data_IF_497724205843
#
_entry.id   IF_497724205843
#
_cell.length_a   1.000
_cell.length_b   1.000
_cell.length_c   1.000
_cell.angle_alpha   90.00
_cell.angle_beta   90.00
_cell.angle_gamma   90.00
#
_symmetry.space_group_name_H-M   'P 1'
#
loop_
_entity.id
_entity.type
_entity.pdbx_description
1 polymer ?
#
# COMPACT_ATOMS: atom_id res chain seq x y z
N UNK A 1 -50.39 22.86 17.93
CA UNK A 1 -50.35 21.26 17.02
C UNK A 1 -49.24 22.00 16.41
N UNK A 2 -47.77 21.38 17.16
CA UNK A 2 -46.60 21.60 16.50
C UNK A 2 -45.45 21.66 17.31
N UNK A 3 -45.80 20.13 17.57
CA UNK A 3 -44.21 19.68 18.14
C UNK A 3 -44.38 18.10 18.09
N UNK A 4 -44.27 17.32 16.15
CA UNK A 4 -43.98 15.70 16.30
C UNK A 4 -43.25 15.85 15.01
N UNK A 5 -42.74 16.39 13.95
CA UNK A 5 -41.71 16.47 13.29
C UNK A 5 -40.40 16.55 13.46
N UNK A 6 -39.74 16.73 14.69
CA UNK A 6 -38.81 16.47 14.75
C UNK A 6 -37.54 15.19 15.23
N UNK A 7 -38.56 14.19 15.81
CA UNK A 7 -37.79 13.02 16.08
C UNK A 7 -37.68 12.05 15.04
N UNK A 8 -38.27 12.08 13.49
CA UNK A 8 -37.92 10.90 12.75
C UNK A 8 -36.41 11.29 12.51
N UNK A 9 -36.07 12.90 12.14
CA UNK A 9 -34.70 12.74 11.16
C UNK A 9 -33.31 12.36 12.22
N UNK A 10 -33.37 12.68 13.92
CA UNK A 10 -32.07 12.03 14.13
C UNK A 10 -32.45 10.26 14.58
N UNK A 11 -33.32 9.71 14.03
CA UNK A 11 -33.39 8.18 13.90
C UNK A 11 -32.40 7.14 13.04
N UNK A 12 -32.48 8.33 12.18
CA UNK A 12 -32.02 7.77 10.76
C UNK A 12 -30.35 8.08 10.42
N UNK A 13 -29.94 9.37 11.18
CA UNK A 13 -28.51 9.75 11.24
C UNK A 13 -28.07 8.77 12.34
N UNK A 14 -28.51 8.09 13.51
CA UNK A 14 -27.76 7.00 14.33
C UNK A 14 -27.32 6.05 13.52
N UNK A 15 -28.80 5.42 13.21
CA UNK A 15 -28.73 3.83 12.24
C UNK A 15 -27.58 3.61 11.18
N UNK A 16 -27.46 5.11 10.80
CA UNK A 16 -26.24 5.45 9.85
C UNK A 16 -24.62 5.26 10.39
N UNK A 17 -24.66 5.77 11.49
CA UNK A 17 -23.84 6.15 11.97
C UNK A 17 -22.95 4.94 12.88
N UNK A 18 -23.99 3.81 13.41
CA UNK A 18 -23.80 2.65 13.86
C UNK A 18 -23.56 1.84 12.51
N UNK A 19 -23.93 1.64 12.01
CA UNK A 19 -23.46 0.71 10.60
C UNK A 19 -21.99 1.02 10.14
N UNK A 20 -22.20 2.20 10.10
CA UNK A 20 -20.53 2.87 9.52
C UNK A 20 -19.00 2.33 10.71
N UNK A 21 -19.75 2.21 11.55
CA UNK A 21 -18.92 1.78 12.79
C UNK A 21 -18.61 0.31 12.94
N UNK A 22 -19.59 -0.24 12.25
CA UNK A 22 -19.70 -2.18 12.40
C UNK A 22 -18.73 -2.12 11.11
N UNK A 23 -18.97 -1.63 9.69
CA UNK A 23 -18.44 -1.92 8.31
C UNK A 23 -17.04 -1.60 9.00
N UNK A 24 -16.42 -0.53 9.30
CA UNK A 24 -14.86 -0.45 10.14
C UNK A 24 -14.29 -1.19 10.93
N UNK A 25 -14.95 -1.59 11.88
CA UNK A 25 -14.20 -2.66 12.63
C UNK A 25 -14.22 -4.31 11.69
N UNK A 26 -14.99 -4.48 11.07
CA UNK A 26 -15.06 -5.82 10.39
C UNK A 26 -13.92 -5.47 9.43
N UNK A 27 -13.56 -4.02 8.80
CA UNK A 27 -12.35 -4.13 7.81
C UNK A 27 -10.85 -4.33 8.84
N UNK A 28 -10.99 -3.45 9.68
CA UNK A 28 -9.94 -3.33 10.67
C UNK A 28 -9.67 -5.27 11.39
N UNK A 29 -10.74 -5.84 11.27
CA UNK A 29 -10.51 -6.92 11.35
C UNK A 29 -10.30 -7.77 10.43
N UNK A 30 -9.94 -7.85 9.21
CA UNK A 30 -10.31 -8.01 8.16
C UNK A 30 -10.86 -9.01 7.55
N UNK A 31 -12.32 -8.79 8.21
CA UNK A 31 -13.53 -9.55 8.07
C UNK A 31 -13.97 -9.15 6.80
N UNK A 32 -13.04 -9.27 5.69
CA UNK A 32 -13.68 -8.32 4.39
C UNK A 32 -15.42 -9.15 4.19
N UNK A 33 -15.99 -10.18 4.34
CA UNK A 33 -16.91 -10.61 3.34
C UNK A 33 -18.63 -10.29 4.46
N UNK A 34 -18.08 -9.83 5.49
CA UNK A 34 -18.75 -9.47 6.64
C UNK A 34 -18.82 -7.32 6.04
N UNK A 35 -18.12 -7.31 6.04
CA UNK A 35 -17.92 -5.68 5.64
C UNK A 35 -19.24 -5.42 4.74
N UNK A 36 -18.65 -6.95 3.62
CA UNK A 36 -19.10 -6.44 1.73
C UNK A 36 -20.87 -6.92 2.18
N UNK A 37 -21.26 -7.58 3.30
CA UNK A 37 -22.31 -7.90 3.33
C UNK A 37 -23.31 -6.50 3.96
N UNK A 38 -22.86 -5.82 4.65
CA UNK A 38 -23.42 -4.84 5.42
C UNK A 38 -23.49 -3.75 4.38
N UNK A 39 -22.09 -3.22 4.05
CA UNK A 39 -22.06 -2.41 2.64
C UNK A 39 -23.08 -2.53 1.66
N UNK A 40 -23.47 -3.65 0.80
CA UNK A 40 -24.40 -4.01 -0.05
C UNK A 40 -25.88 -3.67 0.25
N UNK A 41 -26.38 -3.89 1.73
CA UNK A 41 -27.16 -3.41 1.99
C UNK A 41 -27.48 -2.16 2.29
N UNK A 42 -26.27 -1.45 2.81
CA UNK A 42 -26.47 0.20 3.01
C UNK A 42 -26.47 0.89 1.90
N UNK A 43 -25.68 0.45 0.27
CA UNK A 43 -25.90 1.01 -0.46
C UNK A 43 -27.40 1.55 -1.13
N UNK A 44 -28.26 0.67 -0.93
CA UNK A 44 -29.09 0.40 -1.33
C UNK A 44 -30.04 1.40 -0.69
N UNK A 45 -30.04 1.15 0.76
CA UNK A 45 -31.01 1.86 1.43
C UNK A 45 -30.33 3.60 1.69
N UNK A 46 -28.81 4.03 1.14
CA UNK A 46 -27.76 5.01 1.11
C UNK A 46 -26.73 5.34 0.90
N UNK A 47 -27.08 5.25 -0.74
CA UNK A 47 -25.98 5.30 -1.42
C UNK A 47 -24.78 6.49 -1.20
N UNK A 48 -24.26 6.65 -0.66
CA UNK A 48 -23.82 8.30 -0.44
C UNK A 48 -22.55 7.50 -1.11
N UNK A 49 -21.57 8.40 -1.07
CA UNK A 49 -20.07 8.61 -1.56
C UNK A 49 -19.35 7.63 -0.93
N UNK A 50 -19.17 7.98 0.70
CA UNK A 50 -18.45 7.34 1.64
C UNK A 50 -18.65 5.44 1.31
N UNK A 51 -19.75 5.47 1.45
CA UNK A 51 -20.87 4.08 1.08
C UNK A 51 -19.97 3.39 -0.54
N UNK A 52 -19.68 4.04 -0.76
CA UNK A 52 -19.69 3.51 -2.70
C UNK A 52 -18.34 3.33 -2.17
N UNK A 53 -17.52 4.42 -2.26
CA UNK A 53 -15.32 4.20 -1.55
C UNK A 53 -15.15 3.23 -0.81
N UNK A 54 -16.03 2.91 0.18
CA UNK A 54 -15.78 1.72 0.66
C UNK A 54 -16.32 0.51 0.47
N UNK A 55 -17.28 0.30 -0.15
CA UNK A 55 -17.68 -1.14 -1.26
C UNK A 55 -16.65 -1.52 -2.28
N UNK A 56 -16.01 -0.36 -2.74
CA UNK A 56 -15.54 -0.59 -3.99
C UNK A 56 -13.83 -0.91 -3.35
N UNK A 57 -13.16 -0.44 -1.93
CA UNK A 57 -12.20 -0.72 -1.34
C UNK A 57 -12.19 -2.15 -0.88
N UNK A 58 -13.40 -2.40 0.11
CA UNK A 58 -13.72 -3.88 -0.01
C UNK A 58 -13.50 -4.97 -0.88
N UNK A 59 -14.20 -5.13 -1.89
CA UNK A 59 -13.97 -5.80 -3.52
C UNK A 59 -12.87 -5.44 -3.31
N UNK A 60 -11.99 -4.10 -3.56
CA UNK A 60 -10.32 -4.95 -4.01
C UNK A 60 -10.20 -5.68 -2.83
N UNK A 61 -10.05 -5.36 -1.58
CA UNK A 61 -9.47 -6.82 -0.28
C UNK A 61 -9.44 -8.05 -0.83
N UNK A 62 -11.04 -8.54 -1.18
CA UNK A 62 -11.56 -9.71 -1.55
C UNK A 62 -10.94 -9.83 -3.17
N UNK A 63 -9.93 -9.27 -4.12
CA UNK A 63 -9.32 -9.41 -5.16
C UNK A 63 -10.42 -9.32 -5.70
N UNK A 64 -11.89 -9.15 -6.20
CA UNK A 64 -12.99 -8.72 -6.88
C UNK A 64 -12.90 -7.13 -7.72
N UNK A 65 -12.44 -7.72 -8.36
CA UNK A 65 -11.29 -6.07 -9.31
C UNK A 65 -12.58 -5.59 -10.11
N UNK A 66 -13.45 -6.22 -11.00
CA UNK A 66 -14.11 -5.70 -11.68
C UNK A 66 -15.32 -4.70 -10.83
N UNK A 67 -15.78 -5.52 -10.06
CA UNK A 67 -16.34 -4.76 -9.58
C UNK A 67 -16.49 -3.25 -8.45
N UNK A 68 -15.03 -3.81 -8.32
CA UNK A 68 -13.76 -2.22 -7.64
C UNK A 68 -13.87 -1.51 -8.59
N UNK A 69 -13.22 -1.84 -9.58
CA UNK A 69 -13.09 -0.61 -11.02
C UNK A 69 -14.64 0.39 -11.33
N UNK A 70 -15.81 -0.98 -11.57
CA UNK A 70 -16.97 -0.68 -11.67
C UNK A 70 -17.37 1.03 -11.10
N UNK A 71 -17.38 0.66 -9.83
CA UNK A 71 -17.39 1.67 -8.41
C UNK A 71 -16.62 2.99 -8.86
N UNK A 72 -15.19 2.43 -9.02
CA UNK A 72 -14.49 3.86 -8.44
C UNK A 72 -13.99 4.76 -10.21
N UNK A 73 -14.99 3.49 -11.31
CA UNK A 73 -14.84 4.84 -12.16
C UNK A 73 -16.38 5.59 -12.19
N UNK A 74 -17.20 4.80 -11.45
CA UNK A 74 -18.76 5.68 -10.99
C UNK A 74 -17.98 7.20 -10.51
N UNK A 75 -17.03 7.13 -9.18
CA UNK A 75 -16.54 7.47 -8.69
C UNK A 75 -15.78 9.34 -8.99
N UNK A 76 -14.53 8.65 -10.04
CA UNK A 76 -14.02 9.47 -10.91
C UNK A 76 -14.83 10.27 -11.74
N UNK A 77 -16.30 9.61 -12.02
CA UNK A 77 -17.09 10.42 -13.45
C UNK A 77 -18.08 11.16 -12.41
N UNK A 78 -18.53 10.94 -11.40
CA UNK A 78 -19.28 11.65 -10.54
C UNK A 78 -18.41 13.51 -9.14
N UNK A 79 -16.59 12.44 -9.22
CA UNK A 79 -15.82 13.78 -8.40
C UNK A 79 -14.60 13.71 -9.30
N UNK A 80 -14.91 14.35 -10.52
CA UNK A 80 -13.69 13.75 -11.57
C UNK A 80 -12.16 14.69 -10.72
N UNK A 81 -12.56 16.00 -9.49
CA UNK A 81 -11.65 16.34 -9.44
C UNK A 81 -10.84 15.70 -7.87
N UNK A 82 -11.10 14.36 -7.54
CA UNK A 82 -11.05 13.99 -6.52
C UNK A 82 -9.59 13.59 -6.60
N UNK A 83 -8.43 13.31 -6.78
CA UNK A 83 -7.22 12.83 -6.72
C UNK A 83 -7.27 11.93 -6.17
N UNK A 84 -7.61 10.92 -5.03
CA UNK A 84 -7.69 9.65 -4.60
C UNK A 84 -8.27 8.99 -5.49
N UNK A 85 -9.13 9.41 -5.70
CA UNK A 85 -10.42 8.53 -6.97
C UNK A 85 -9.55 7.95 -7.81
N UNK A 86 -8.87 8.75 -8.55
CA UNK A 86 -8.11 9.00 -9.46
C UNK A 86 -7.10 7.69 -9.16
N UNK A 87 -6.23 7.95 -8.36
CA UNK A 87 -5.28 7.02 -7.73
C UNK A 87 -5.78 5.55 -7.68
N UNK A 88 -7.25 5.91 -6.75
CA UNK A 88 -7.81 4.12 -6.34
C UNK A 88 -8.00 3.37 -7.80
N UNK A 89 -8.76 4.03 -8.50
CA UNK A 89 -9.00 3.65 -9.93
C UNK A 89 -8.01 3.42 -10.87
N UNK A 90 -7.01 3.58 -10.66
CA UNK A 90 -5.50 3.13 -11.30
C UNK A 90 -5.12 2.23 -10.73
N UNK A 91 -4.39 2.14 -9.62
CA UNK A 91 -3.96 1.29 -8.61
C UNK A 91 -4.63 0.12 -8.39
N UNK A 92 -6.37 -0.20 -9.01
CA UNK A 92 -6.82 -1.04 -8.86
C UNK A 92 -7.17 -1.56 -10.40
N UNK A 93 -7.03 -0.85 -11.01
CA UNK A 93 -6.68 -1.43 -12.73
C UNK A 93 -5.49 -1.74 -12.61
N UNK A 94 -4.34 -1.83 -12.34
CA UNK A 94 -3.17 -2.32 -12.15
C UNK A 94 -3.10 -3.63 -11.64
N UNK A 95 -3.59 -3.45 -9.85
CA UNK A 95 -4.23 -5.20 -10.02
C UNK A 95 -4.71 -6.03 -10.59
N UNK A 96 -5.85 -5.97 -11.37
CA UNK A 96 -6.36 -6.48 -12.14
C UNK A 96 -5.53 -6.55 -13.64
N UNK A 97 -4.84 -5.74 -14.10
CA UNK A 97 -3.34 -6.35 -15.02
C UNK A 97 -2.73 -7.13 -14.67
N UNK A 98 -1.70 -7.24 -14.10
CA UNK A 98 -1.30 -7.97 -13.00
C UNK A 98 -1.87 -9.60 -12.63
N UNK A 99 -3.27 -9.54 -12.15
CA UNK A 99 -3.30 -10.85 -12.17
C UNK A 99 -4.24 -11.92 -13.22
N UNK A 100 -4.08 -10.83 -14.32
CA UNK A 100 -4.85 -11.25 -16.47
C UNK A 100 -3.63 -12.23 -16.56
N UNK A 101 -4.34 -12.39 -18.04
CA UNK A 101 -3.00 -12.45 -18.79
C UNK A 101 -3.07 -11.22 -19.91
N UNK A 102 -1.38 -11.61 -20.05
CA UNK A 102 -0.98 -9.88 -20.39
C UNK A 102 -1.47 -9.22 -21.62
N UNK A 103 -2.04 -10.38 -22.40
CA UNK A 103 -3.06 -9.30 -23.60
C UNK A 103 -4.24 -8.80 -23.30
N UNK A 104 -4.93 -9.17 -21.91
CA UNK A 104 -5.56 -8.30 -21.49
C UNK A 104 -5.27 -7.30 -20.79
N UNK A 105 -4.01 -7.17 -20.05
CA UNK A 105 -3.38 -6.41 -19.16
C UNK A 105 -2.87 -5.28 -20.25
N UNK A 106 -2.69 -5.34 -21.65
CA UNK A 106 -2.31 -4.12 -22.72
C UNK A 106 -3.68 -3.12 -22.76
N UNK A 107 -4.85 -3.83 -23.23
CA UNK A 107 -5.95 -3.23 -23.07
C UNK A 107 -5.93 -2.30 -21.62
N UNK A 108 -5.15 -2.04 -20.91
CA UNK A 108 -5.40 -1.21 -19.40
C UNK A 108 -4.48 -0.38 -19.30
N UNK A 109 -3.33 -0.29 -19.99
CA UNK A 109 -1.94 0.16 -19.50
C UNK A 109 -2.62 1.96 -20.25
N UNK A 110 -3.18 2.66 -20.75
CA UNK A 110 -3.71 3.76 -20.58
C UNK A 110 -4.70 4.26 -19.66
N UNK A 111 -5.79 3.50 -19.45
CA UNK A 111 -6.45 3.76 -18.45
C UNK A 111 -5.20 4.03 -16.64
N UNK A 112 -4.44 2.70 -16.54
CA UNK A 112 -3.13 2.71 -15.01
C UNK A 112 -2.63 4.03 -15.37
N UNK A 113 -2.00 4.77 -16.96
CA UNK A 113 -1.03 5.57 -16.54
C UNK A 113 -2.18 6.92 -16.42
N UNK A 114 -2.97 7.20 -17.39
CA UNK A 114 -3.77 8.37 -17.39
C UNK A 114 -4.32 8.51 -15.56
N UNK A 115 -4.80 7.57 -14.84
CA UNK A 115 -5.49 7.68 -13.72
C UNK A 115 -4.32 8.55 -12.78
N UNK A 116 -2.93 7.96 -12.83
CA UNK A 116 -2.04 8.17 -11.97
C UNK A 116 -1.16 9.80 -12.19
N UNK A 117 -1.04 9.56 -13.32
CA UNK A 117 -1.23 11.31 -14.20
C UNK A 117 -2.32 12.13 -13.25
N UNK A 118 -3.65 11.94 -13.56
CA UNK A 118 -4.61 12.68 -13.17
C UNK A 118 -4.55 12.89 -11.67
N UNK A 119 -4.49 11.76 -11.13
CA UNK A 119 -4.35 11.85 -9.52
C UNK A 119 -2.85 12.97 -9.35
N UNK A 120 -1.65 12.52 -9.76
CA UNK A 120 -0.30 13.50 -9.20
C UNK A 120 -0.82 15.03 -10.08
N UNK A 121 -1.62 15.81 -10.92
CA UNK A 121 -1.69 16.43 -11.63
C UNK A 121 -3.24 17.45 -10.57
N UNK A 122 -3.98 16.57 -9.93
CA UNK A 122 -5.01 17.15 -9.08
C UNK A 122 -4.15 17.57 -7.43
N UNK A 123 -4.10 16.61 -7.33
CA UNK A 123 -2.75 16.77 -5.72
C UNK A 123 -1.06 16.39 -6.17
N UNK A 124 -0.69 17.92 -5.75
CA UNK A 124 0.70 18.03 -6.04
C UNK A 124 1.72 17.53 -5.15
N UNK A 125 0.88 17.08 -4.31
CA UNK A 125 1.76 16.47 -2.87
C UNK A 125 1.34 14.85 -2.77
N UNK A 126 0.47 14.56 -4.07
CA UNK A 126 0.35 12.93 -3.59
C UNK A 126 1.22 12.04 -3.62
N UNK A 127 1.89 11.56 -2.82
CA UNK A 127 2.70 10.90 -3.23
C UNK A 127 2.83 9.26 -3.38
N UNK A 128 1.72 8.61 -2.92
CA UNK A 128 1.21 7.15 -3.88
C UNK A 128 1.18 7.40 -4.80
N UNK A 129 0.42 8.70 -5.86
CA UNK A 129 0.12 8.74 -7.31
C UNK A 129 1.76 8.54 -8.13
N UNK A 130 2.47 9.48 -7.57
CA UNK A 130 4.44 9.55 -8.10
C UNK A 130 4.60 7.80 -8.07
N UNK A 131 4.46 7.04 -6.78
CA UNK A 131 5.14 5.84 -6.83
C UNK A 131 4.17 4.65 -7.68
N UNK A 132 2.81 4.96 -7.78
CA UNK A 132 2.44 4.52 -8.94
C UNK A 132 2.62 4.79 -10.41
N UNK A 133 3.21 5.87 -10.67
CA UNK A 133 3.85 6.23 -11.86
C UNK A 133 5.24 5.71 -12.12
N UNK A 134 5.82 5.85 -11.17
CA UNK A 134 6.98 5.29 -10.84
C UNK A 134 7.58 3.59 -11.59
N UNK A 135 6.26 3.18 -10.92
CA UNK A 135 6.52 1.80 -10.83
C UNK A 135 5.70 1.30 -12.24
N UNK A 136 4.66 1.89 -12.47
CA UNK A 136 4.07 2.14 -13.86
C UNK A 136 5.12 1.92 -14.91
N UNK A 137 5.81 3.27 -14.94
CA UNK A 137 7.11 3.15 -16.24
C UNK A 137 8.08 1.99 -15.85
N UNK A 138 8.61 2.08 -15.04
CA UNK A 138 9.55 0.75 -14.64
C UNK A 138 9.15 -1.15 -14.97
N UNK A 139 7.67 -1.12 -14.45
CA UNK A 139 7.26 -2.62 -15.14
C UNK A 139 6.61 -2.72 -16.69
N UNK A 140 5.90 -1.60 -17.02
CA UNK A 140 5.59 -1.43 -18.56
C UNK A 140 6.85 -1.63 -19.28
N UNK A 141 7.01 -2.88 -20.43
CA UNK A 141 7.76 -2.51 -21.58
C UNK A 141 8.01 -0.84 -22.36
N UNK A 142 8.96 -0.83 -22.84
CA UNK A 142 9.18 0.67 -23.42
C UNK A 142 8.12 0.97 -24.71
N UNK A 143 7.86 -0.52 -25.74
CA UNK A 143 6.80 0.07 -26.46
C UNK A 143 5.52 0.06 -26.68
N UNK A 144 5.35 0.12 -25.32
CA UNK A 144 3.70 0.09 -24.63
C UNK A 144 3.93 1.65 -23.61
N UNK A 145 5.02 2.23 -23.56
CA UNK A 145 4.86 3.33 -22.78
C UNK A 145 5.65 3.32 -21.45
N UNK A 146 6.45 2.30 -21.51
CA UNK A 146 7.49 1.97 -19.96
C UNK A 146 8.42 3.39 -20.63
N UNK A 147 9.44 3.63 -19.27
CA UNK A 147 10.35 4.69 -19.12
C UNK A 147 11.46 4.68 -18.06
N UNK A 148 12.37 4.68 -18.14
CA UNK A 148 13.23 4.96 -16.89
C UNK A 148 13.85 6.08 -16.75
N UNK A 149 13.38 6.96 -17.83
CA UNK A 149 13.59 8.27 -17.65
C UNK A 149 12.97 9.07 -17.31
N UNK A 150 11.21 8.56 -17.52
CA UNK A 150 10.08 9.27 -16.38
C UNK A 150 9.89 8.94 -15.43
N UNK A 151 10.95 7.27 -14.87
CA UNK A 151 10.49 7.02 -13.35
C UNK A 151 11.54 7.92 -12.33
N UNK A 152 12.54 8.02 -13.31
CA UNK A 152 13.25 9.40 -12.33
C UNK A 152 12.92 10.60 -11.84
N UNK A 153 12.47 11.17 -13.34
CA UNK A 153 11.59 12.35 -13.10
C UNK A 153 10.41 12.29 -11.87
N UNK A 154 9.68 11.39 -11.37
CA UNK A 154 8.85 11.34 -10.78
C UNK A 154 9.38 10.57 -9.13
N UNK A 155 10.88 10.39 -9.16
CA UNK A 155 11.63 10.00 -7.68
C UNK A 155 11.60 11.12 -7.50
N UNK A 156 12.54 12.01 -8.59
CA UNK A 156 12.93 13.66 -7.88
C UNK A 156 11.88 14.30 -7.64
N UNK A 157 10.50 14.22 -8.60
CA UNK A 157 9.31 14.77 -7.33
C UNK A 157 8.96 14.88 -6.07
N UNK A 158 9.07 13.11 -5.92
CA UNK A 158 8.81 12.38 -4.74
C UNK A 158 9.99 13.22 -3.33
N UNK A 159 11.38 13.18 -4.08
CA UNK A 159 12.01 13.98 -3.19
C UNK A 159 11.47 15.62 -2.89
N UNK A 160 10.97 16.06 -3.72
CA UNK A 160 10.42 17.21 -2.87
C UNK A 160 9.30 17.69 -2.15
N UNK A 161 8.76 16.42 -2.19
CA UNK A 161 7.64 16.33 -1.36
C UNK A 161 8.12 15.83 -0.07
N UNK A 162 8.49 15.10 -0.28
CA UNK A 162 9.41 13.77 1.15
C UNK A 162 10.35 13.25 0.61
N UNK A 163 11.34 14.19 1.44
CA UNK A 163 13.08 13.44 0.76
C UNK A 163 13.07 12.18 1.24
N UNK A 164 12.88 11.25 2.04
CA UNK A 164 13.12 10.09 2.62
C UNK A 164 11.86 9.22 1.43
N UNK A 165 11.11 9.32 0.86
CA UNK A 165 10.22 8.85 0.10
C UNK A 165 11.02 8.56 -1.16
N UNK A 166 12.04 9.90 -1.80
CA UNK A 166 12.56 10.34 -3.19
C UNK A 166 13.83 9.46 -2.92
N UNK A 167 14.48 9.59 -1.86
CA UNK A 167 15.79 8.38 -1.85
C UNK A 167 15.16 7.14 -2.12
N UNK A 168 13.86 6.56 -0.90
CA UNK A 168 13.68 5.10 -1.63
C UNK A 168 13.43 4.88 -2.95
N UNK A 169 12.88 5.76 -3.49
CA UNK A 169 12.04 5.82 -4.75
C UNK A 169 13.29 6.05 -6.06
N UNK A 170 14.30 6.96 -5.57
CA UNK A 170 15.21 6.67 -6.61
C UNK A 170 16.27 5.46 -6.37
N UNK A 171 16.68 4.82 -5.11
CA UNK A 171 17.32 3.67 -4.88
C UNK A 171 16.20 2.65 -5.95
N UNK A 172 15.18 2.66 -6.02
CA UNK A 172 13.84 1.43 -6.47
C UNK A 172 14.48 1.75 -8.04
N UNK A 173 14.88 2.86 -8.75
CA UNK A 173 14.95 3.13 -9.91
C UNK A 173 16.28 2.41 -10.18
N UNK A 174 17.74 2.88 -9.40
CA UNK A 174 18.75 2.21 -9.74
C UNK A 174 18.81 0.94 -10.03
N UNK A 175 17.94 0.56 -8.87
CA UNK A 175 18.12 -1.21 -8.79
C UNK A 175 17.09 -1.66 -9.71
N UNK A 176 16.26 -1.26 -10.83
CA UNK A 176 15.58 -1.39 -11.71
C UNK A 176 16.54 -1.42 -13.18
N UNK A 177 17.48 -0.15 -13.14
CA UNK A 177 18.55 0.13 -14.17
C UNK A 177 19.31 -0.21 -14.02
N UNK A 178 20.03 -1.58 -12.58
CA UNK A 178 21.40 -2.37 -12.71
C UNK A 178 22.67 -1.84 -11.78
N UNK A 179 22.29 -0.51 -11.65
CA UNK A 179 23.07 0.57 -10.94
C UNK A 179 23.34 0.75 -9.72
N UNK A 180 23.40 -0.29 -9.20
CA UNK A 180 23.40 -0.74 -7.53
C UNK A 180 24.07 -0.09 -6.69
N UNK A 181 25.20 0.08 -6.85
CA UNK A 181 26.15 1.50 -6.27
C UNK A 181 25.29 2.78 -5.70
N UNK A 182 24.47 3.60 -7.33
CA UNK A 182 23.69 4.45 -6.73
C UNK A 182 22.87 4.08 -5.90
N UNK A 183 22.23 3.13 -6.23
CA UNK A 183 20.98 2.79 -5.52
C UNK A 183 21.04 2.30 -3.61
N UNK A 184 22.54 1.86 -3.31
CA UNK A 184 23.06 1.75 -2.35
C UNK A 184 23.31 2.97 -1.89
N UNK A 185 23.74 3.99 -2.42
CA UNK A 185 24.22 5.83 -1.72
C UNK A 185 22.77 6.07 -1.70
N UNK A 186 21.28 6.02 -2.41
CA UNK A 186 20.38 6.48 -1.76
C UNK A 186 19.73 5.73 -1.15
N UNK A 187 19.98 4.22 -0.42
CA UNK A 187 19.10 3.69 0.92
C UNK A 187 20.22 4.34 1.80
N UNK A 188 21.03 4.25 2.17
CA UNK A 188 22.07 4.79 3.16
C UNK A 188 21.80 6.43 3.39
N UNK A 189 21.85 7.39 2.13
CA UNK A 189 20.90 8.25 2.56
C UNK A 189 19.10 8.20 3.46
N UNK A 190 18.74 7.62 3.30
CA UNK A 190 17.24 7.52 4.21
C UNK A 190 17.99 7.57 5.20
N UNK A 191 19.02 6.39 6.11
CA UNK A 191 19.33 6.62 6.90
C UNK A 191 19.19 7.70 8.11
N UNK A 192 19.52 9.31 7.32
CA UNK A 192 19.77 9.89 7.96
C UNK A 192 18.65 10.78 8.72
N UNK A 193 17.58 10.67 8.20
CA UNK A 193 15.77 10.55 8.14
C UNK A 193 15.29 10.02 9.34
N UNK A 194 15.78 8.57 9.62
CA UNK A 194 15.28 7.83 10.28
C UNK A 194 14.95 8.29 11.06
N UNK A 195 15.90 8.65 12.26
CA UNK A 195 15.88 9.12 13.82
C UNK A 195 14.71 10.01 14.18
N UNK A 196 14.34 10.79 12.83
CA UNK A 196 13.80 12.00 13.26
C UNK A 196 11.94 11.91 12.61
N UNK A 197 11.66 10.60 12.06
CA UNK A 197 10.23 10.37 11.60
C UNK A 197 9.87 10.09 12.88
N UNK A 198 8.50 11.17 12.83
CA UNK A 198 7.94 11.27 13.75
C UNK A 198 5.93 10.42 13.25
N UNK A 199 5.58 10.57 12.23
CA UNK A 199 4.51 9.97 11.59
C UNK A 199 4.79 9.54 10.46
N UNK A 200 4.52 8.16 9.91
CA UNK A 200 4.05 7.36 8.87
C UNK A 200 2.84 7.79 7.90
N UNK A 201 2.45 8.20 6.72
CA UNK A 201 1.31 8.02 6.30
C UNK A 201 1.27 6.73 5.48
N UNK A 202 2.23 6.44 4.89
CA UNK A 202 1.90 5.07 3.99
C UNK A 202 2.78 4.12 4.48
N UNK A 203 1.67 2.73 4.59
CA UNK A 203 2.40 1.76 4.85
C UNK A 203 3.87 1.32 4.76
N UNK A 204 3.90 1.42 3.43
CA UNK A 204 5.01 0.37 2.49
C UNK A 204 6.10 1.72 3.17
N UNK A 205 6.05 2.76 3.63
CA UNK A 205 7.39 3.32 4.14
C UNK A 205 7.52 3.11 5.48
N UNK A 206 6.51 2.17 6.36
CA UNK A 206 6.81 1.37 7.27
C UNK A 206 7.98 0.09 7.31
N UNK A 207 7.91 -0.35 6.28
CA UNK A 207 8.11 -1.77 5.59
C UNK A 207 10.10 -1.29 5.00
N UNK A 208 9.84 0.10 4.02
CA UNK A 208 11.20 0.25 4.01
C UNK A 208 11.97 0.74 4.62
N UNK A 209 11.77 1.66 5.85
CA UNK A 209 12.70 1.72 7.06
C UNK A 209 13.05 0.32 7.77
N UNK A 210 11.93 -0.50 8.30
CA UNK A 210 12.07 -1.55 9.04
C UNK A 210 13.65 -2.09 7.80
N UNK A 211 13.09 -2.32 6.75
CA UNK A 211 14.33 -3.32 5.67
C UNK A 211 15.60 -2.31 5.69
N UNK A 212 15.32 -1.13 5.51
CA UNK A 212 17.03 -0.49 5.39
C UNK A 212 17.54 -0.65 6.99
N UNK A 213 16.90 -0.18 7.70
CA UNK A 213 17.51 -0.92 8.79
C UNK A 213 18.05 -2.30 9.74
N UNK A 214 17.45 -2.91 8.88
CA UNK A 214 17.76 -4.59 8.89
C UNK A 214 19.34 -4.77 7.91
N UNK A 215 19.12 -4.07 6.76
CA UNK A 215 19.73 -4.25 5.46
C UNK A 215 21.67 -3.43 6.18
N UNK A 216 21.09 -2.67 6.90
CA UNK A 216 22.85 -1.71 7.15
C UNK A 216 23.15 -1.93 8.48
N UNK A 217 22.27 -2.26 9.37
CA UNK A 217 22.78 -2.76 10.96
C UNK A 217 22.47 -1.09 11.64
N UNK A 218 21.64 -0.60 11.17
CA UNK A 218 21.11 1.20 11.38
C UNK A 218 19.75 0.85 12.40
N UNK A 219 19.63 1.74 13.54
CA UNK A 219 18.14 1.92 13.73
C UNK A 219 17.84 0.95 14.34
N UNK A 220 18.25 -0.31 14.61
CA UNK A 220 17.45 -1.80 14.48
C UNK A 220 16.79 -0.93 15.42
N UNK A 221 16.34 -0.56 16.47
CA UNK A 221 15.00 -0.49 17.31
C UNK A 221 13.85 0.18 16.58
N UNK A 222 14.18 0.82 15.89
CA UNK A 222 13.15 2.03 14.92
C UNK A 222 12.55 1.11 14.13
N UNK A 223 13.31 -0.05 13.44
CA UNK A 223 13.37 -0.61 12.65
C UNK A 223 12.20 -2.06 12.88
N UNK A 224 12.30 -2.63 14.09
CA UNK A 224 11.79 -3.12 14.52
C UNK A 224 10.44 -2.89 15.04
N UNK A 225 9.68 -1.45 15.50
CA UNK A 225 9.07 -0.88 15.38
C UNK A 225 7.95 -0.50 14.17
N UNK A 226 8.97 -0.30 13.37
CA UNK A 226 8.31 0.26 11.58
C UNK A 226 8.25 -1.07 11.24
N UNK A 227 9.02 -2.29 11.25
CA UNK A 227 8.19 -3.25 10.96
C UNK A 227 7.20 -3.98 11.42
N UNK A 228 6.71 -3.65 12.74
CA UNK A 228 5.63 -3.90 13.30
C UNK A 228 4.35 -3.47 12.90
N UNK A 229 4.76 -2.34 12.83
CA UNK A 229 3.52 -1.21 12.47
C UNK A 229 3.05 -1.91 11.23
N UNK A 230 4.06 -2.07 10.21
CA UNK A 230 3.66 -2.33 8.78
C UNK A 230 2.95 -3.87 8.80
N UNK A 231 3.52 -4.41 9.63
CA UNK A 231 2.18 -6.13 10.05
C UNK A 231 1.47 -5.70 10.29
N UNK A 232 0.82 -4.99 11.33
CA UNK A 232 -0.01 -4.59 12.32
C UNK A 232 -0.97 -4.10 11.36
N UNK A 233 -0.79 -3.02 9.95
CA UNK A 233 -1.42 -2.48 9.17
C UNK A 233 -1.48 -2.79 7.80
N UNK A 234 -1.17 -3.95 7.52
CA UNK A 234 -0.90 -4.60 6.19
C UNK A 234 -2.17 -5.23 5.46
N UNK A 235 -2.19 -4.58 4.23
CA UNK A 235 -3.60 -4.87 3.50
C UNK A 235 -2.87 -6.09 2.25
N UNK A 236 -3.66 -6.67 1.37
CA UNK A 236 -3.36 -7.03 0.24
C UNK A 236 -2.90 -5.79 -0.41
N UNK A 237 -3.45 -4.82 -0.54
CA UNK A 237 -2.58 -3.28 -1.38
C UNK A 237 -1.33 -2.98 -1.62
N UNK A 238 -0.68 -3.68 0.02
CA UNK A 238 0.79 -2.95 0.24
C UNK A 238 1.89 -3.86 -0.57
N UNK A 239 1.62 -4.79 -1.61
CA UNK A 239 2.00 -5.61 -2.40
C UNK A 239 3.65 -6.02 -2.25
N UNK A 240 3.63 -5.83 -1.17
CA UNK A 240 4.74 -6.59 -0.40
C UNK A 240 4.30 -7.81 0.34
N UNK A 241 4.58 -9.46 0.48
CA UNK A 241 4.06 -10.13 1.05
C UNK A 241 4.17 -10.69 2.84
N UNK A 242 3.75 -10.81 3.32
CA UNK A 242 3.78 -11.28 4.70
C UNK A 242 4.75 -11.67 4.88
N UNK A 243 5.41 -13.07 4.54
CA UNK A 243 6.41 -13.67 4.60
C UNK A 243 7.61 -12.90 4.58
N UNK A 244 7.63 -12.17 3.67
CA UNK A 244 9.14 -10.93 3.75
C UNK A 244 9.03 -10.08 4.90
N UNK A 245 7.87 -9.65 5.48
CA UNK A 245 8.01 -8.43 6.36
C UNK A 245 8.35 -9.46 7.68
N UNK A 246 7.92 -10.55 7.74
CA UNK A 246 8.04 -11.48 9.18
C UNK A 246 9.93 -11.70 9.02
N UNK A 247 10.18 -12.27 7.63
CA UNK A 247 11.27 -12.62 7.39
C UNK A 247 12.28 -11.19 7.47
N UNK A 248 12.26 -9.73 7.69
CA UNK A 248 12.49 -8.47 7.63
C UNK A 248 12.85 -8.69 9.44
N UNK A 249 11.88 -8.71 10.03
CA UNK A 249 11.80 -8.70 10.92
C UNK A 249 12.30 -9.44 12.14
N UNK A 250 12.41 -10.74 11.65
CA UNK A 250 13.39 -12.29 12.54
C UNK A 250 14.55 -11.30 12.00
N UNK A 251 15.43 -10.95 11.13
CA UNK A 251 16.79 -11.03 10.80
C UNK A 251 17.35 -9.50 11.86
N UNK A 252 15.81 -8.15 12.12
CA UNK A 252 16.29 -7.12 12.80
C UNK A 252 16.30 -7.57 14.32
N UNK A 253 15.44 -8.37 14.42
CA UNK A 253 15.81 -9.07 15.77
C UNK A 253 17.08 -9.80 16.22
N UNK A 254 17.38 -10.77 15.30
CA UNK A 254 19.04 -11.66 15.45
C UNK A 254 19.84 -10.32 15.56
N UNK A 255 20.02 -9.28 14.54
CA UNK A 255 20.75 -7.99 14.63
C UNK A 255 21.15 -7.41 16.12
N UNK A 256 19.80 -7.59 16.70
CA UNK A 256 19.76 -7.36 18.12
C UNK A 256 20.16 -8.01 19.32
N UNK A 257 20.50 -9.36 19.15
CA UNK A 257 20.44 -11.04 19.57
C UNK A 257 19.42 -11.30 20.22
N UNK A 258 18.20 -10.83 20.03
CA UNK A 258 17.34 -10.68 20.57
C UNK A 258 16.75 -12.44 20.06
N UNK A 259 17.05 -13.76 20.16
CA UNK A 259 16.96 -15.31 19.79
C UNK A 259 15.71 -15.45 19.73
N UNK A 260 14.78 -15.19 20.69
CA UNK A 260 13.46 -15.79 21.13
C UNK A 260 12.72 -15.18 20.39
N UNK A 261 12.67 -13.89 20.40
CA UNK A 261 11.56 -12.86 19.08
C UNK A 261 12.02 -13.11 17.36
N UNK A 262 13.42 -13.56 16.96
CA UNK A 262 13.86 -13.87 15.75
C UNK A 262 13.07 -15.41 15.55
N UNK A 263 13.47 -16.47 16.34
CA UNK A 263 12.72 -17.49 16.11
C UNK A 263 11.18 -17.43 15.72
N UNK A 264 10.59 -16.39 16.52
CA UNK A 264 8.87 -16.55 16.74
C UNK A 264 8.70 -15.93 15.12
N UNK A 265 9.16 -14.96 14.50
CA UNK A 265 8.82 -14.27 13.51
C UNK A 265 9.66 -15.09 12.22
N UNK A 266 10.50 -15.90 12.34
CA UNK A 266 11.50 -16.46 11.30
C UNK A 266 10.36 -17.69 10.78
N UNK A 267 10.04 -18.40 12.08
CA UNK A 267 8.88 -19.49 11.89
C UNK A 267 7.95 -18.86 11.34
N UNK A 268 7.18 -17.57 11.76
CA UNK A 268 5.72 -17.27 10.90
C UNK A 268 6.54 -16.94 9.05
N UNK A 269 7.50 -16.85 8.92
CA UNK A 269 7.82 -16.28 7.35
C UNK A 269 7.94 -17.88 6.66
N UNK A 270 8.47 -18.36 7.36
CA UNK A 270 8.61 -20.32 6.62
C UNK A 270 7.41 -20.82 6.69
N UNK A 271 6.25 -20.99 7.66
CA UNK A 271 4.92 -20.85 7.78
C UNK A 271 4.38 -20.58 6.57
N UNK A 272 4.04 -19.07 6.42
CA UNK A 272 3.73 -18.05 5.10
C UNK A 272 3.99 -18.82 4.07
N UNK A 273 5.68 -19.38 4.07
CA UNK A 273 5.94 -19.25 2.74
C UNK A 273 7.35 -20.40 2.40
N UNK A 274 6.61 -22.20 2.47
CA UNK A 274 7.65 -22.81 2.33
C UNK A 274 8.96 -22.96 1.90
N UNK A 275 8.91 -22.35 0.88
CA UNK A 275 10.07 -22.48 0.19
C UNK A 275 11.13 -20.87 -0.21
N UNK A 276 10.49 -20.05 1.18
CA UNK A 276 11.20 -19.28 1.12
C UNK A 276 13.12 -19.19 1.46
N UNK A 277 13.32 -19.37 0.72
CA UNK A 277 15.67 -19.57 0.14
C UNK A 277 16.32 -18.13 1.89
N UNK A 278 15.32 -17.13 1.60
CA UNK A 278 15.89 -16.60 2.66
C UNK A 278 15.86 -16.12 3.81
N UNK A 279 14.29 -17.27 4.27
CA UNK A 279 14.06 -17.63 5.28
C UNK A 279 14.68 -18.32 6.01
N UNK A 280 15.22 -19.39 5.00
CA UNK A 280 15.61 -20.75 5.82
C UNK A 280 16.96 -20.54 5.94
N UNK A 281 18.32 -19.82 5.38
CA UNK A 281 19.24 -19.06 5.38
C UNK A 281 19.33 -17.90 6.46
N UNK A 282 18.39 -17.62 6.91
CA UNK A 282 18.14 -16.22 7.80
C UNK A 282 17.72 -16.79 9.37
N UNK A 283 17.16 -18.54 9.63
CA UNK A 283 16.98 -19.05 10.18
C UNK A 283 18.51 -19.89 11.30
N UNK A 284 19.13 -20.69 9.81
CA UNK A 284 20.56 -20.78 10.26
C UNK A 284 21.46 -19.75 10.85
N UNK A 285 21.40 -18.69 10.51
CA UNK A 285 22.12 -17.48 11.51
C UNK A 285 21.26 -17.14 12.79
N UNK A 286 20.27 -17.63 13.22
CA UNK A 286 19.45 -17.21 14.06
C UNK A 286 20.08 -18.28 15.11
N UNK A 287 20.06 -19.65 14.48
CA UNK A 287 20.46 -20.86 15.73
C UNK A 287 22.13 -20.45 16.14
N UNK A 288 22.83 -19.78 14.85
CA UNK A 288 24.21 -19.38 16.09
C UNK A 288 24.27 -18.14 16.83
N UNK A 289 23.05 -17.73 17.36
CA UNK A 289 23.68 -16.63 18.04
C UNK A 289 23.54 -17.22 19.47
#
# INVERSE_FOLDING_TARGET
MKIVLLFWFSGLLFLSAQTTTNVDNYINAKEYKKAKALLLKEIQSNPSTTVKSKLADVYSYLKEWDNAITLYKELVVAYPKNADYHFKYGGITARKAQSGSRIRALGLIGTIRNSFIKASELDPKHVNARWGLIDFYLSVPIIFGGSTTKAYRYADELASISPIEGHFALAYVYVNDGELEKATMQYLKTLDYIPNIKKVERNQLNYLIGKVSGDYNQYVDIGILKMKDFIKNYTIKDGVPLSEAYYRLAKLYRLKKDRTNANIWINKAIANQTNFKQAIVERELIETL
#
